data_IF_758129523192
#
_entry.id   IF_758129523192
#
_cell.length_a   1.000
_cell.length_b   1.000
_cell.length_c   1.000
_cell.angle_alpha   90.00
_cell.angle_beta   90.00
_cell.angle_gamma   90.00
#
_symmetry.space_group_name_H-M   'P 1'
#
loop_
_entity.id
_entity.type
_entity.pdbx_description
1 polymer ?
#
# COMPACT_ATOMS: atom_id res chain seq x y z
N UNK A 1 44.77 -26.56 19.16
CA UNK A 1 44.38 -25.71 18.70
C UNK A 1 42.92 -26.21 18.69
N UNK A 2 42.40 -25.36 19.75
CA UNK A 2 40.72 -25.39 20.21
C UNK A 2 39.79 -25.16 19.15
N UNK A 3 39.31 -25.45 18.42
CA UNK A 3 37.89 -25.52 17.76
C UNK A 3 36.88 -23.91 17.86
N UNK A 4 36.90 -23.39 16.73
CA UNK A 4 36.16 -22.16 17.44
C UNK A 4 34.71 -22.27 17.47
N UNK A 5 33.64 -22.60 18.32
CA UNK A 5 32.79 -22.76 18.67
C UNK A 5 31.56 -21.70 17.29
N UNK A 6 30.68 -22.32 16.77
CA UNK A 6 29.90 -21.65 15.75
C UNK A 6 28.88 -21.03 16.24
N UNK A 7 28.45 -19.89 16.60
CA UNK A 7 27.55 -18.90 16.99
C UNK A 7 26.17 -19.41 16.18
N UNK A 8 24.81 -20.35 16.74
CA UNK A 8 24.02 -20.04 16.00
C UNK A 8 23.46 -18.44 16.16
N UNK A 9 23.47 -18.09 14.86
CA UNK A 9 22.50 -17.25 14.43
C UNK A 9 20.87 -17.22 14.94
N UNK A 10 20.54 -16.37 15.76
CA UNK A 10 18.76 -16.35 15.60
C UNK A 10 18.17 -16.24 14.90
N UNK A 11 17.28 -16.99 14.40
CA UNK A 11 16.30 -17.18 13.17
C UNK A 11 15.38 -15.67 13.56
N UNK A 12 15.18 -14.99 12.83
CA UNK A 12 14.04 -13.72 12.60
C UNK A 12 12.79 -14.33 13.00
N UNK A 13 12.32 -14.06 14.02
CA UNK A 13 11.41 -14.88 14.85
C UNK A 13 10.26 -14.57 14.14
N UNK A 14 9.15 -15.61 13.50
CA UNK A 14 7.84 -15.35 12.81
C UNK A 14 6.93 -14.28 13.42
N UNK A 15 6.09 -13.47 12.71
CA UNK A 15 5.09 -12.71 13.84
C UNK A 15 4.69 -13.56 14.44
N UNK A 16 3.97 -12.97 15.39
CA UNK A 16 2.47 -13.87 16.15
C UNK A 16 1.14 -13.53 15.19
N UNK A 17 0.79 -14.75 15.26
CA UNK A 17 -0.44 -14.76 14.21
C UNK A 17 -1.84 -13.58 14.74
N UNK A 18 -1.20 -12.75 15.60
CA UNK A 18 -2.34 -11.78 15.71
C UNK A 18 -1.95 -11.01 14.93
N UNK A 19 -1.07 -10.47 15.65
CA UNK A 19 -0.14 -9.37 14.19
C UNK A 19 -0.59 -9.73 12.73
N UNK A 20 -0.88 -10.85 12.30
CA UNK A 20 -1.08 -11.35 11.09
C UNK A 20 -1.99 -10.96 10.95
N UNK A 21 -3.42 -11.63 11.97
CA UNK A 21 -4.63 -11.15 11.77
C UNK A 21 -5.16 -9.95 11.67
N UNK A 22 -4.65 -8.79 12.11
CA UNK A 22 -4.66 -7.70 12.63
C UNK A 22 -3.99 -6.96 10.88
N UNK A 23 -2.95 -7.08 10.72
CA UNK A 23 -2.46 -6.83 9.13
C UNK A 23 -3.39 -7.31 7.86
N UNK A 24 -3.81 -8.31 8.34
CA UNK A 24 -5.33 -8.72 7.61
C UNK A 24 -6.39 -8.26 7.07
N UNK A 25 -6.73 -7.40 8.35
CA UNK A 25 -7.94 -6.92 8.68
C UNK A 25 -7.99 -5.26 8.03
N UNK A 26 -6.41 -4.70 8.43
CA UNK A 26 -6.07 -3.56 7.98
C UNK A 26 -6.62 -3.63 6.03
N UNK A 27 -5.94 -4.71 5.71
CA UNK A 27 -6.00 -5.06 4.07
C UNK A 27 -7.60 -5.17 3.34
N UNK A 28 -8.30 -5.84 4.32
CA UNK A 28 -9.78 -5.84 3.69
C UNK A 28 -10.33 -4.77 4.37
N UNK A 29 -10.12 -3.97 5.40
CA UNK A 29 -10.46 -2.49 5.31
C UNK A 29 -10.51 -0.85 4.24
N UNK A 30 -9.22 -1.71 3.34
CA UNK A 30 -8.43 -0.20 2.63
C UNK A 30 -9.62 -0.16 1.21
N UNK A 31 -10.28 -1.41 1.11
CA UNK A 31 -11.35 -1.04 -0.04
C UNK A 31 -13.01 -0.04 -0.01
N UNK A 32 -12.91 0.01 1.34
CA UNK A 32 -14.30 0.45 1.44
C UNK A 32 -14.39 1.83 2.42
N UNK A 33 -13.62 2.50 2.18
CA UNK A 33 -13.29 3.90 2.48
C UNK A 33 -13.38 4.60 1.42
N UNK A 34 -14.76 5.14 1.75
CA UNK A 34 -15.30 6.21 1.38
C UNK A 34 -14.88 7.51 2.07
N UNK A 35 -13.72 8.47 1.53
CA UNK A 35 -13.40 9.50 2.34
C UNK A 35 -13.75 10.58 2.78
N UNK A 36 -15.19 11.01 1.79
CA UNK A 36 -16.69 12.06 2.51
C UNK A 36 -17.55 11.71 3.23
N UNK A 37 -17.67 10.11 4.01
CA UNK A 37 -18.20 9.95 4.73
C UNK A 37 -17.96 9.88 6.21
N UNK A 38 -16.62 9.76 6.55
CA UNK A 38 -15.43 9.62 7.99
C UNK A 38 -16.04 10.92 8.63
N UNK A 39 -16.35 11.83 8.32
CA UNK A 39 -16.17 13.57 9.04
C UNK A 39 -14.72 13.26 9.67
N UNK A 40 -13.37 12.85 9.19
CA UNK A 40 -12.07 12.41 10.07
C UNK A 40 -11.85 14.00 9.14
N UNK A 41 -10.85 14.88 10.06
CA UNK A 41 -9.40 15.63 9.38
C UNK A 41 -9.20 14.79 7.98
N UNK A 42 -9.41 15.98 6.98
CA UNK A 42 -9.16 15.66 5.31
C UNK A 42 -7.66 15.30 5.44
N UNK A 43 -7.12 16.01 6.32
CA UNK A 43 -5.32 16.18 6.00
C UNK A 43 -4.82 15.51 7.88
N UNK A 44 -3.35 14.91 7.38
CA UNK A 44 -3.11 14.79 8.60
C UNK A 44 -1.44 15.04 8.69
N UNK A 45 -0.82 15.67 9.86
CA UNK A 45 0.35 16.25 10.34
C UNK A 45 1.14 14.69 9.88
N UNK A 46 2.52 15.01 9.52
CA UNK A 46 3.20 13.53 10.55
C UNK A 46 3.21 12.92 11.49
N UNK A 47 3.04 13.91 12.56
CA UNK A 47 2.62 13.17 13.58
C UNK A 47 1.65 12.70 14.10
N UNK A 48 0.27 13.07 13.36
CA UNK A 48 -1.05 12.34 13.26
C UNK A 48 -1.18 11.51 12.74
N UNK A 49 -0.36 11.46 11.59
CA UNK A 49 -0.17 9.95 10.46
C UNK A 49 0.77 9.17 11.05
N UNK A 50 1.69 9.32 11.94
CA UNK A 50 2.47 8.39 12.35
C UNK A 50 1.39 7.45 13.54
N UNK A 51 1.05 8.63 14.55
CA UNK A 51 0.17 8.18 15.12
C UNK A 51 -1.03 7.14 15.19
N UNK A 52 -1.62 7.69 14.03
CA UNK A 52 -3.09 6.82 13.67
C UNK A 52 -2.72 5.46 13.08
N UNK A 53 -0.93 5.16 12.77
CA UNK A 53 -1.09 4.00 12.36
C UNK A 53 -0.18 3.05 13.46
N UNK A 54 0.12 3.50 14.56
CA UNK A 54 1.19 3.10 15.25
C UNK A 54 2.45 2.58 14.90
N UNK A 55 3.00 3.71 13.99
CA UNK A 55 4.62 3.85 13.68
C UNK A 55 5.28 5.25 13.97
N UNK A 56 6.88 5.40 14.09
CA UNK A 56 7.63 6.35 13.92
C UNK A 56 7.21 7.69 13.06
N UNK A 57 7.65 8.40 13.54
CA UNK A 57 7.18 9.58 12.45
C UNK A 57 8.61 9.49 11.36
N UNK A 58 9.73 9.20 11.53
CA UNK A 58 10.73 8.98 10.50
C UNK A 58 10.13 8.17 9.50
N UNK A 59 9.05 7.05 9.79
CA UNK A 59 9.15 5.85 8.73
C UNK A 59 8.17 6.87 7.94
N UNK A 60 6.97 7.58 8.69
CA UNK A 60 6.18 8.26 7.22
C UNK A 60 6.92 9.20 6.67
N UNK A 61 8.28 9.68 7.30
CA UNK A 61 9.24 10.41 6.48
C UNK A 61 9.47 9.86 5.13
N UNK A 62 10.45 8.37 5.81
CA UNK A 62 10.76 7.44 4.81
C UNK A 62 10.07 7.08 3.46
N UNK A 63 8.63 6.89 4.17
CA UNK A 63 7.34 6.43 2.73
C UNK A 63 6.99 7.64 2.05
N UNK A 64 7.11 9.02 2.20
CA UNK A 64 7.42 9.92 1.53
C UNK A 64 8.85 10.15 0.52
N UNK A 65 9.51 9.87 1.39
CA UNK A 65 11.21 10.05 0.70
C UNK A 65 11.52 8.83 -0.39
N UNK A 66 10.36 7.60 -0.58
CA UNK A 66 10.72 6.80 -1.37
C UNK A 66 9.05 6.55 -2.63
N UNK A 67 8.28 8.24 -1.86
CA UNK A 67 7.30 8.42 -2.83
C UNK A 67 6.01 7.18 -2.28
N UNK A 68 5.75 6.63 -1.66
CA UNK A 68 4.27 6.32 -1.25
C UNK A 68 3.67 7.46 -0.86
N UNK A 69 3.75 8.26 -0.42
CA UNK A 69 3.16 9.16 0.36
C UNK A 69 3.66 10.31 -0.73
N UNK A 70 2.49 11.30 -0.84
CA UNK A 70 2.47 12.35 -1.01
C UNK A 70 1.88 13.75 -0.05
N UNK A 71 3.06 14.64 0.79
CA UNK A 71 2.42 15.85 1.20
C UNK A 71 2.08 16.78 0.29
N UNK A 72 1.25 17.42 0.78
CA UNK A 72 0.53 19.21 0.49
C UNK A 72 1.06 20.06 1.27
N UNK A 73 1.14 21.41 0.97
CA UNK A 73 1.45 22.33 2.11
C UNK A 73 0.20 22.92 2.50
N UNK A 74 0.13 22.77 3.29
CA UNK A 74 -1.70 23.62 3.65
C UNK A 74 -1.04 24.69 5.25
N UNK A 75 -1.30 25.82 5.01
CA UNK A 75 -0.87 26.96 5.56
C UNK A 75 1.07 26.97 5.92
N UNK A 76 1.38 26.14 5.07
CA UNK A 76 3.46 26.28 5.26
C UNK A 76 3.47 24.68 6.34
N UNK A 77 3.04 23.81 6.52
CA UNK A 77 2.73 22.94 7.13
C UNK A 77 2.75 21.70 6.27
N UNK A 78 3.52 20.66 6.06
CA UNK A 78 3.17 19.26 5.10
C UNK A 78 2.35 18.63 5.47
N UNK A 79 1.17 18.59 5.02
CA UNK A 79 -0.04 17.35 5.20
C UNK A 79 -0.35 16.39 4.16
N UNK A 80 -0.91 15.10 4.81
CA UNK A 80 -1.10 13.76 4.36
C UNK A 80 -2.45 13.80 3.71
N UNK A 81 -3.10 13.34 2.82
CA UNK A 81 -4.26 13.22 2.62
C UNK A 81 -5.06 11.77 2.94
N UNK A 82 -6.07 11.18 3.06
CA UNK A 82 -6.37 9.95 3.64
C UNK A 82 -6.17 9.07 2.92
N UNK A 83 -5.88 8.67 1.56
CA UNK A 83 -4.70 7.60 0.95
C UNK A 83 -3.47 7.40 1.19
N UNK A 84 -3.22 8.81 1.91
CA UNK A 84 -1.59 8.55 2.83
C UNK A 84 -1.96 8.00 4.05
N UNK A 85 -2.88 7.60 4.41
CA UNK A 85 -3.36 6.96 5.98
C UNK A 85 -3.59 5.86 5.59
N UNK A 86 -4.21 5.44 4.54
CA UNK A 86 -4.15 3.88 3.85
C UNK A 86 -3.25 3.16 3.54
N UNK A 87 -2.34 3.77 2.54
CA UNK A 87 -1.17 3.56 2.49
C UNK A 87 -0.16 2.93 3.86
N UNK A 88 0.57 4.31 4.96
CA UNK A 88 0.76 3.76 5.87
C UNK A 88 0.23 2.98 6.75
N UNK A 89 -0.77 2.21 7.03
CA UNK A 89 -1.52 1.04 7.46
C UNK A 89 -1.08 0.37 6.43
N UNK A 90 -0.98 -0.05 5.80
CA UNK A 90 -0.30 -1.12 4.84
C UNK A 90 0.88 -1.55 4.98
N UNK A 91 1.72 -0.30 4.22
CA UNK A 91 3.37 -0.41 5.18
C UNK A 91 3.38 -0.92 6.66
N UNK A 92 2.57 -0.20 7.62
CA UNK A 92 2.78 -0.94 8.96
C UNK A 92 2.75 -2.72 9.15
N UNK A 93 1.28 -3.04 8.07
CA UNK A 93 1.52 -4.37 8.14
C UNK A 93 2.43 -5.22 7.44
N UNK A 94 3.16 -4.94 6.36
CA UNK A 94 4.15 -5.15 6.13
C UNK A 94 5.61 -5.12 6.75
N UNK A 95 5.57 -3.75 7.75
CA UNK A 95 6.94 -4.09 8.42
C UNK A 95 6.88 -5.14 9.55
N UNK A 96 5.33 -5.54 9.96
CA UNK A 96 5.55 -6.64 11.22
C UNK A 96 5.81 -7.94 11.18
N UNK A 97 6.58 -7.94 9.48
CA UNK A 97 7.27 -9.22 8.73
C UNK A 97 8.33 -8.89 8.64
N UNK A 98 9.03 -7.48 8.83
CA UNK A 98 10.05 -7.46 8.25
C UNK A 98 10.53 -6.64 6.99
N UNK A 99 9.47 -6.42 6.25
CA UNK A 99 9.10 -5.60 4.99
C UNK A 99 9.38 -4.46 5.12
N UNK A 100 10.32 -3.54 4.89
CA UNK A 100 10.65 -1.78 4.69
C UNK A 100 10.07 -1.64 3.64
N UNK A 101 10.08 0.06 3.84
CA UNK A 101 9.72 0.87 2.44
C UNK A 101 10.51 0.68 0.93
N UNK A 102 11.51 -0.03 1.25
CA UNK A 102 13.03 -0.38 0.23
C UNK A 102 12.39 -1.39 -0.80
N UNK A 103 11.74 -2.21 -0.11
CA UNK A 103 11.52 -3.37 -0.42
C UNK A 103 10.22 -3.47 -0.78
N UNK A 104 9.03 -2.67 -0.25
CA UNK A 104 7.76 -2.35 -1.32
C UNK A 104 8.37 -1.34 -2.42
N UNK A 105 9.04 -0.88 -2.99
CA UNK A 105 9.32 -0.22 -4.09
C UNK A 105 9.29 -1.41 -5.39
N UNK A 106 9.34 -2.42 -5.57
CA UNK A 106 8.46 -3.37 -6.44
C UNK A 106 7.35 -3.01 -6.92
N UNK A 107 6.70 -2.94 -5.68
CA UNK A 107 5.17 -3.29 -5.73
C UNK A 107 4.85 -2.02 -6.15
N UNK A 108 5.14 -0.17 -5.70
CA UNK A 108 5.34 0.69 -6.15
C UNK A 108 5.29 0.70 -7.99
N UNK A 109 6.66 0.23 -8.37
CA UNK A 109 7.01 0.44 -9.76
C UNK A 109 5.82 -0.72 -10.61
N UNK A 110 5.22 -1.68 -9.76
CA UNK A 110 4.44 -2.16 -10.68
C UNK A 110 2.77 -1.77 -10.34
N UNK A 111 2.49 -0.74 -9.88
CA UNK A 111 0.92 -0.28 -9.72
C UNK A 111 1.72 0.81 -10.87
N UNK A 112 2.85 1.70 -11.20
CA UNK A 112 2.88 2.87 -11.66
C UNK A 112 2.72 2.27 -13.06
N UNK A 113 3.35 0.94 -13.50
CA UNK A 113 2.75 0.27 -14.67
C UNK A 113 1.78 -0.07 -14.78
N UNK A 114 0.72 -0.71 -14.35
CA UNK A 114 -0.72 -0.67 -13.91
C UNK A 114 -1.56 0.36 -14.22
N UNK A 115 -1.64 1.44 -13.39
CA UNK A 115 -1.87 2.77 -13.80
C UNK A 115 -1.32 3.28 -15.04
N UNK A 116 -0.68 3.46 -15.66
CA UNK A 116 -0.20 3.75 -17.10
C UNK A 116 -1.11 3.13 -18.13
N UNK A 117 -1.14 2.00 -18.44
CA UNK A 117 -1.44 0.57 -18.75
C UNK A 117 -3.23 1.12 -18.57
N UNK A 118 -4.04 1.30 -17.74
CA UNK A 118 -5.41 1.76 -17.83
C UNK A 118 -5.38 3.08 -18.16
N UNK A 119 -4.56 4.01 -18.33
CA UNK A 119 -4.43 5.17 -18.31
C UNK A 119 -4.63 5.38 -20.01
N UNK A 120 -3.87 4.38 -20.50
CA UNK A 120 -3.82 4.65 -22.10
C UNK A 120 -5.33 3.68 -22.43
N UNK A 121 -5.81 3.53 -21.80
CA UNK A 121 -7.17 2.25 -22.22
C UNK A 121 -8.64 3.50 -22.05
N UNK A 122 -8.16 4.03 -21.19
CA UNK A 122 -9.61 4.42 -20.94
C UNK A 122 -8.98 6.73 -21.61
N UNK A 123 -8.03 6.69 -21.58
CA UNK A 123 -7.68 8.08 -22.43
C UNK A 123 -8.49 8.25 -23.47
N UNK A 124 -8.81 7.41 -24.54
CA UNK A 124 -9.85 7.77 -25.75
C UNK A 124 -11.31 8.29 -25.18
N UNK A 125 -11.42 7.67 -24.06
CA UNK A 125 -13.12 7.26 -23.44
C UNK A 125 -13.08 9.48 -22.72
N UNK A 126 -11.78 9.68 -21.52
CA UNK A 126 -12.26 10.74 -21.76
C UNK A 126 -12.08 12.11 -22.53
N UNK A 127 -11.28 11.72 -23.76
CA UNK A 127 -10.91 12.87 -25.25
C UNK A 127 -12.69 12.95 -25.00
N UNK A 128 -13.53 12.67 -25.31
CA UNK A 128 -14.64 12.56 -25.60
C UNK A 128 -15.59 13.68 -24.35
N UNK A 129 -15.27 14.87 -24.81
CA UNK A 129 -16.43 16.33 -24.38
C UNK A 129 -17.55 15.92 -23.66
N UNK A 130 -18.12 14.35 -22.96
CA UNK A 130 -19.50 14.53 -22.67
C UNK A 130 -19.54 13.62 -21.41
N UNK A 131 -20.21 14.23 -20.32
CA UNK A 131 -20.71 13.64 -19.41
C UNK A 131 -20.25 11.48 -19.12
N UNK A 132 -21.42 11.03 -19.87
CA UNK A 132 -21.32 10.09 -20.16
C UNK A 132 -20.17 9.24 -20.67
N UNK A 133 -19.14 9.59 -21.40
CA UNK A 133 -17.85 9.17 -21.42
C UNK A 133 -17.16 9.27 -20.28
N UNK A 134 -17.44 10.11 -19.42
CA UNK A 134 -16.49 10.28 -18.38
C UNK A 134 -16.89 8.77 -17.11
N UNK A 135 -18.17 8.62 -17.09
CA UNK A 135 -18.66 8.13 -16.08
C UNK A 135 -18.37 6.73 -16.46
N UNK A 136 -18.33 6.15 -18.28
CA UNK A 136 -17.50 4.38 -18.72
C UNK A 136 -16.37 5.14 -18.91
N UNK A 137 -15.23 5.85 -18.23
CA UNK A 137 -14.03 6.19 -17.97
C UNK A 137 -14.01 5.98 -16.83
N UNK A 138 -14.82 5.92 -15.93
CA UNK A 138 -14.18 5.80 -14.42
C UNK A 138 -14.79 4.46 -14.16
N UNK A 139 -15.88 3.70 -14.74
CA UNK A 139 -16.47 2.68 -14.32
C UNK A 139 -15.67 1.10 -15.48
N UNK A 140 -14.48 1.84 -16.09
CA UNK A 140 -13.45 0.77 -16.85
C UNK A 140 -12.42 0.75 -15.53
N UNK A 141 -12.14 2.10 -15.32
CA UNK A 141 -10.80 2.06 -14.25
C UNK A 141 -10.94 1.11 -12.75
N UNK A 142 -12.37 1.19 -12.58
CA UNK A 142 -12.98 0.31 -11.35
C UNK A 142 -12.63 -1.05 -11.95
N UNK A 143 -13.23 -1.60 -12.88
CA UNK A 143 -13.35 -2.84 -13.39
C UNK A 143 -11.58 -3.36 -13.45
N UNK A 144 -11.27 -2.50 -14.55
CA UNK A 144 -9.80 -2.54 -14.45
C UNK A 144 -9.13 -2.95 -13.15
N UNK A 145 -8.99 -1.85 -12.23
CA UNK A 145 -8.44 -2.40 -11.01
C UNK A 145 -8.99 -3.42 -10.36
N UNK A 146 -10.03 -3.75 -10.07
CA UNK A 146 -10.55 -5.15 -9.44
C UNK A 146 -9.89 -6.34 -10.07
N UNK A 147 -9.76 -6.33 -11.76
CA UNK A 147 -9.12 -7.72 -12.12
C UNK A 147 -7.74 -7.60 -12.06
N UNK A 148 -7.09 -6.71 -12.31
CA UNK A 148 -5.66 -6.47 -12.19
C UNK A 148 -5.02 -6.98 -10.58
N UNK A 149 -6.06 -6.56 -9.42
CA UNK A 149 -5.81 -7.09 -8.20
C UNK A 149 -5.81 -8.50 -7.81
N UNK A 150 -7.30 -8.80 -8.85
CA UNK A 150 -7.48 -10.48 -8.95
C UNK A 150 -6.28 -11.38 -9.36
N UNK A 151 -5.95 -10.85 -10.35
CA UNK A 151 -4.70 -11.23 -11.35
C UNK A 151 -3.23 -11.99 -10.55
N UNK A 152 -3.24 -10.11 -9.65
CA UNK A 152 -1.92 -10.36 -8.97
C UNK A 152 -2.17 -11.28 -8.10
N UNK A 153 -2.88 -11.29 -7.31
CA UNK A 153 -3.52 -12.39 -6.20
C UNK A 153 -3.33 -13.71 -6.56
N UNK A 154 -3.70 -14.13 -7.81
CA UNK A 154 -3.69 -15.60 -8.34
C UNK A 154 -2.17 -16.00 -8.68
N UNK A 155 -1.64 -14.71 -9.41
CA UNK A 155 -0.51 -15.47 -9.83
C UNK A 155 0.86 -15.14 -8.27
N UNK A 156 0.69 -14.87 -7.40
CA UNK A 156 1.32 -14.99 -6.57
C UNK A 156 0.87 -15.63 -5.56
N UNK A 157 -0.23 -16.50 -5.21
CA UNK A 157 -0.53 -17.79 -4.55
C UNK A 157 -0.15 -18.80 -5.87
N UNK A 158 -0.01 -18.69 -7.00
CA UNK A 158 0.29 -19.92 -8.13
C UNK A 158 1.70 -20.23 -7.56
N UNK A 159 3.12 -18.90 -7.67
CA UNK A 159 3.87 -19.21 -7.58
C UNK A 159 4.53 -19.51 -5.97
N UNK A 160 3.74 -19.18 -5.02
CA UNK A 160 3.95 -19.71 -3.37
C UNK A 160 3.44 -21.13 -3.42
N UNK A 161 2.13 -21.86 -4.24
CA UNK A 161 2.03 -23.32 -4.45
C UNK A 161 3.10 -24.08 -4.17
N UNK A 162 4.08 -23.56 -4.82
CA UNK A 162 5.23 -25.03 -4.93
C UNK A 162 6.37 -24.85 -3.70
N UNK A 163 6.19 -23.77 -3.04
CA UNK A 163 6.75 -23.54 -1.62
C UNK A 163 6.42 -23.94 -0.70
N UNK A 164 4.54 -24.36 -0.63
CA UNK A 164 3.53 -24.67 0.64
C UNK A 164 3.76 -26.71 0.45
N UNK A 165 4.20 -26.61 -0.72
CA UNK A 165 3.99 -28.14 -1.10
C UNK A 165 2.45 -28.42 -1.32
N UNK A 166 2.43 -28.65 -2.75
CA UNK A 166 1.07 -29.05 -3.24
C UNK A 166 0.56 -29.92 -3.07
#
# INVERSE_FOLDING_TARGET
>A
MPSAGARRRPAPGAPDGAAAKEAAGLAQGADDVDPDLTGAPSSFSAEELAAAVGIAVEVVRELEEYGFLASRLVAGVPCYGEDALVVARLAAGFRAYGIESRHLRTFKHAAEREAGLFSQVVTPLLRQRNPAAHERAQAALAELTELGCALHASLVRSELRDLTGG
#
